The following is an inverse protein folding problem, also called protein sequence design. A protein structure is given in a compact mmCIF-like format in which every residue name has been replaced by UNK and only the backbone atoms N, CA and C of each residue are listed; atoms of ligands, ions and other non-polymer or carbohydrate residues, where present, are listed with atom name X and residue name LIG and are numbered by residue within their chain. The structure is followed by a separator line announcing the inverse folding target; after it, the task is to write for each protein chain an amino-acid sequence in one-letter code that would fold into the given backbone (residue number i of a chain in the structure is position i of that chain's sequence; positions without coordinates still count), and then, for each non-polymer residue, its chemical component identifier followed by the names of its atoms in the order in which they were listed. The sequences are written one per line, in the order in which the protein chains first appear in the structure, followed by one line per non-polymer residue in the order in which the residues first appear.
data_IF_192271742105
#
_entry.id   IF_192271742105
#
_cell.length_a   1.000
_cell.length_b   1.000
_cell.length_c   1.000
_cell.angle_alpha   90.00
_cell.angle_beta   90.00
_cell.angle_gamma   90.00
#
_symmetry.space_group_name_H-M   'P 1'
#
loop_
_entity.id
_entity.type
_entity.pdbx_description
1 polymer ?
#
# COMPACT_ATOMS: atom_id res chain seq x y z
N UNK A 1 39.69 -68.52 -81.72
CA UNK A 1 39.20 -67.29 -81.34
C UNK A 1 39.16 -67.60 -79.92
N UNK A 2 39.81 -67.17 -78.71
CA UNK A 2 39.63 -67.20 -77.72
C UNK A 2 38.40 -66.73 -76.73
N UNK A 3 37.84 -66.92 -76.01
CA UNK A 3 36.39 -66.03 -75.75
C UNK A 3 36.78 -64.69 -75.28
N UNK A 4 36.36 -63.44 -75.82
CA UNK A 4 36.68 -62.59 -74.98
C UNK A 4 36.92 -62.56 -73.04
N UNK A 5 37.48 -62.07 -72.70
CA UNK A 5 37.91 -61.94 -71.01
C UNK A 5 36.09 -60.95 -70.60
N UNK A 6 35.91 -61.80 -69.40
CA UNK A 6 34.80 -60.82 -68.94
C UNK A 6 35.45 -59.55 -68.34
N UNK A 7 34.36 -58.15 -68.55
CA UNK A 7 34.77 -57.23 -68.57
C UNK A 7 35.53 -56.75 -67.39
N UNK A 8 36.32 -55.53 -66.76
CA UNK A 8 36.62 -55.77 -65.35
C UNK A 8 35.28 -55.14 -64.66
N UNK A 9 35.76 -55.66 -63.34
CA UNK A 9 34.61 -55.23 -62.21
C UNK A 9 34.76 -53.64 -62.10
N UNK A 10 33.26 -53.44 -61.83
CA UNK A 10 32.83 -51.98 -62.09
C UNK A 10 33.70 -51.30 -60.79
N UNK A 11 34.15 -49.72 -60.99
CA UNK A 11 35.08 -49.61 -59.82
C UNK A 11 34.18 -49.18 -58.69
N UNK A 12 34.52 -49.38 -57.45
CA UNK A 12 33.46 -49.36 -56.25
C UNK A 12 33.14 -48.18 -56.32
N UNK A 13 31.88 -47.56 -55.70
CA UNK A 13 31.17 -45.87 -56.52
C UNK A 13 32.49 -45.29 -55.13
N UNK A 14 32.67 -44.09 -55.38
CA UNK A 14 33.18 -43.17 -55.03
C UNK A 14 32.85 -42.85 -53.60
N UNK A 15 34.17 -43.68 -52.50
CA UNK A 15 33.41 -42.99 -51.07
C UNK A 15 34.12 -41.71 -50.25
N UNK A 16 33.55 -40.76 -49.68
CA UNK A 16 34.33 -39.83 -48.94
C UNK A 16 32.74 -38.57 -48.67
N UNK A 17 33.75 -37.77 -47.98
CA UNK A 17 31.93 -36.60 -47.53
C UNK A 17 31.09 -36.64 -48.30
N UNK A 18 29.56 -36.86 -47.91
CA UNK A 18 28.72 -36.13 -48.78
C UNK A 18 28.05 -35.24 -48.61
N UNK A 19 28.33 -34.65 -47.51
CA UNK A 19 27.20 -33.46 -46.35
C UNK A 19 28.41 -32.29 -47.47
N UNK A 20 27.03 -31.75 -48.40
CA UNK A 20 27.23 -30.54 -48.87
C UNK A 20 28.34 -28.96 -48.06
N UNK A 21 28.33 -29.08 -46.95
CA UNK A 21 28.28 -28.11 -46.00
C UNK A 21 29.61 -28.59 -45.79
N UNK A 22 30.32 -29.52 -45.76
CA UNK A 22 31.71 -30.04 -45.26
C UNK A 22 32.50 -29.59 -46.00
N UNK A 23 33.66 -29.15 -45.59
CA UNK A 23 35.11 -28.34 -46.63
C UNK A 23 35.75 -29.44 -47.35
N UNK A 24 35.70 -30.69 -47.23
CA UNK A 24 36.15 -32.08 -48.09
C UNK A 24 35.28 -32.39 -49.25
N UNK A 25 33.56 -31.77 -49.16
CA UNK A 25 32.76 -32.15 -50.02
C UNK A 25 33.13 -32.35 -51.66
N UNK A 26 32.14 -33.12 -51.84
CA UNK A 26 32.56 -33.87 -53.69
C UNK A 26 31.48 -34.16 -53.80
N UNK A 27 30.89 -33.46 -54.78
CA UNK A 27 29.54 -34.11 -55.41
C UNK A 27 29.12 -35.00 -56.24
N UNK A 28 30.21 -35.92 -56.09
CA UNK A 28 30.86 -36.97 -57.07
C UNK A 28 31.40 -37.98 -56.15
N UNK A 29 31.02 -37.84 -54.81
CA UNK A 29 30.49 -39.04 -53.56
C UNK A 29 29.73 -39.58 -53.36
N UNK A 30 29.39 -40.57 -53.54
CA UNK A 30 28.10 -41.37 -53.06
C UNK A 30 27.68 -42.48 -52.00
N UNK A 31 29.03 -42.30 -51.08
CA UNK A 31 28.99 -43.27 -49.95
C UNK A 31 29.67 -42.28 -49.08
N UNK A 32 28.68 -42.39 -47.96
CA UNK A 32 29.89 -41.33 -46.95
C UNK A 32 30.93 -42.36 -46.12
N UNK A 33 31.98 -41.60 -45.77
CA UNK A 33 32.88 -42.20 -45.20
C UNK A 33 32.75 -41.68 -43.79
N UNK A 34 32.08 -40.73 -43.27
CA UNK A 34 32.05 -39.95 -41.86
C UNK A 34 33.34 -39.04 -41.71
N UNK A 35 33.68 -38.98 -42.78
CA UNK A 35 35.37 -38.06 -42.73
C UNK A 35 34.81 -36.35 -42.57
N UNK A 36 33.08 -35.82 -43.06
CA UNK A 36 32.85 -34.85 -42.89
C UNK A 36 33.38 -33.89 -42.27
N UNK A 37 34.08 -32.68 -42.41
CA UNK A 37 34.78 -31.47 -42.08
C UNK A 37 33.41 -30.24 -42.08
N UNK A 38 32.36 -30.46 -41.04
CA UNK A 38 31.60 -29.15 -41.37
C UNK A 38 31.78 -28.42 -40.08
N UNK A 39 31.78 -26.91 -40.65
CA UNK A 39 31.79 -26.01 -39.91
C UNK A 39 30.51 -25.74 -38.94
N UNK A 40 30.29 -25.12 -37.81
CA UNK A 40 29.18 -25.13 -37.29
C UNK A 40 29.76 -25.13 -35.15
N UNK A 41 29.08 -24.63 -34.33
CA UNK A 41 28.85 -24.70 -33.20
C UNK A 41 29.03 -26.08 -32.55
N UNK A 42 30.22 -25.73 -31.37
CA UNK A 42 30.42 -27.42 -30.87
C UNK A 42 30.08 -27.54 -30.07
N UNK A 43 29.56 -26.40 -28.75
CA UNK A 43 29.03 -26.12 -28.01
C UNK A 43 27.99 -26.63 -27.12
N UNK A 44 27.37 -27.94 -27.12
CA UNK A 44 26.77 -28.75 -26.51
C UNK A 44 25.28 -27.52 -25.19
N UNK A 45 26.03 -26.59 -25.01
CA UNK A 45 25.26 -25.89 -23.63
C UNK A 45 24.47 -24.66 -24.37
N UNK A 46 24.49 -24.64 -25.98
CA UNK A 46 24.36 -23.28 -26.40
C UNK A 46 22.85 -24.26 -27.42
N UNK A 47 22.09 -23.03 -27.76
CA UNK A 47 20.76 -23.54 -28.93
C UNK A 47 20.98 -23.58 -29.72
N UNK A 48 22.31 -22.95 -30.81
CA UNK A 48 22.48 -23.29 -31.79
C UNK A 48 23.71 -24.12 -31.97
N UNK A 49 23.67 -25.23 -31.05
CA UNK A 49 24.73 -26.51 -31.46
C UNK A 49 24.35 -27.30 -32.48
N UNK A 50 25.24 -27.18 -33.00
CA UNK A 50 25.44 -28.33 -34.27
C UNK A 50 26.00 -29.47 -34.33
N UNK A 51 25.48 -30.66 -33.77
CA UNK A 51 25.66 -32.01 -33.29
C UNK A 51 26.95 -32.34 -34.66
N UNK A 52 26.59 -31.89 -35.82
CA UNK A 52 27.54 -32.47 -36.89
C UNK A 52 28.80 -31.77 -36.86
N UNK A 53 28.67 -30.39 -35.95
CA UNK A 53 30.18 -29.71 -36.41
C UNK A 53 31.12 -30.53 -35.96
N UNK A 54 32.92 -30.58 -36.35
CA UNK A 54 33.89 -30.64 -36.54
C UNK A 54 35.10 -29.91 -36.09
N UNK A 55 34.64 -28.41 -36.18
CA UNK A 55 35.27 -27.67 -35.70
C UNK A 55 34.58 -26.39 -35.88
N UNK A 56 34.89 -25.33 -35.26
CA UNK A 56 33.93 -24.11 -34.51
C UNK A 56 34.10 -22.69 -35.02
N UNK A 57 33.36 -22.37 -36.05
CA UNK A 57 33.08 -21.55 -36.85
C UNK A 57 32.60 -20.20 -36.61
N UNK A 58 32.30 -20.07 -34.92
CA UNK A 58 31.61 -18.99 -34.05
C UNK A 58 30.23 -18.79 -34.70
N UNK A 59 29.23 -19.89 -35.45
CA UNK A 59 28.16 -19.72 -35.85
C UNK A 59 27.17 -19.56 -33.94
N UNK A 60 27.50 -19.97 -33.20
CA UNK A 60 26.98 -19.64 -31.68
C UNK A 60 27.72 -18.62 -30.79
N UNK A 61 27.66 -17.30 -31.91
CA UNK A 61 28.04 -16.23 -30.75
C UNK A 61 26.89 -16.14 -29.69
N UNK A 62 27.36 -15.93 -28.19
CA UNK A 62 26.64 -15.94 -27.42
C UNK A 62 26.38 -14.61 -26.65
N UNK A 63 25.01 -13.89 -27.18
CA UNK A 63 25.02 -12.68 -26.93
C UNK A 63 24.29 -12.89 -25.12
N UNK A 64 24.96 -12.09 -24.03
CA UNK A 64 24.14 -12.08 -22.84
C UNK A 64 23.62 -10.88 -22.92
N UNK A 65 22.49 -10.75 -22.17
CA UNK A 65 21.57 -9.49 -21.82
C UNK A 65 20.26 -10.55 -21.35
N UNK A 66 19.48 -9.30 -20.67
CA UNK A 66 17.69 -9.55 -20.39
C UNK A 66 17.08 -9.81 -21.93
N UNK A 67 16.69 -10.66 -22.16
CA UNK A 67 15.91 -11.41 -22.75
C UNK A 67 14.47 -10.88 -22.66
N UNK A 68 13.95 -10.32 -21.18
CA UNK A 68 12.71 -9.73 -21.22
C UNK A 68 12.32 -8.18 -21.21
N UNK A 69 11.35 -8.73 -22.53
CA UNK A 69 10.88 -7.65 -23.09
C UNK A 69 10.59 -6.19 -22.28
N UNK A 70 9.67 -6.43 -20.81
CA UNK A 70 9.11 -5.64 -19.84
C UNK A 70 10.50 -4.97 -19.23
N UNK A 71 11.79 -5.38 -19.43
CA UNK A 71 12.40 -4.61 -18.56
C UNK A 71 13.61 -3.66 -19.46
N UNK A 72 13.61 -2.99 -18.75
CA UNK A 72 14.29 -1.37 -18.75
C UNK A 72 15.89 -1.71 -20.23
N UNK A 73 16.42 -2.31 -19.51
CA UNK A 73 17.87 -3.43 -20.12
C UNK A 73 17.96 -4.14 -21.07
N UNK A 74 16.09 -4.65 -21.74
CA UNK A 74 15.84 -5.61 -22.92
C UNK A 74 16.73 -5.61 -23.95
N UNK A 75 17.26 -6.16 -24.55
CA UNK A 75 18.43 -6.92 -25.48
C UNK A 75 17.41 -7.76 -26.48
N UNK A 76 17.04 -7.42 -27.83
CA UNK A 76 16.76 -8.07 -28.38
C UNK A 76 16.99 -9.19 -28.97
N UNK A 77 18.76 -8.89 -29.08
CA UNK A 77 19.35 -9.68 -29.57
C UNK A 77 20.26 -10.89 -28.47
N UNK A 78 19.44 -10.85 -27.19
CA UNK A 78 20.29 -11.55 -26.59
C UNK A 78 19.81 -13.17 -26.88
N UNK A 79 20.28 -14.11 -26.64
CA UNK A 79 20.25 -15.52 -27.09
C UNK A 79 20.34 -16.57 -25.38
N UNK A 80 20.92 -15.61 -24.46
CA UNK A 80 21.28 -15.83 -22.74
C UNK A 80 20.58 -15.31 -22.19
N UNK A 81 20.44 -15.63 -20.88
CA UNK A 81 19.86 -14.21 -20.34
C UNK A 81 21.08 -14.61 -18.59
N UNK A 82 21.50 -13.04 -18.51
CA UNK A 82 22.70 -13.11 -17.63
C UNK A 82 22.17 -12.81 -16.33
N UNK A 83 20.99 -12.74 -16.13
CA UNK A 83 20.14 -11.90 -14.98
C UNK A 83 20.13 -10.69 -14.47
N UNK A 84 20.84 -10.27 -15.24
CA UNK A 84 20.47 -8.43 -15.33
C UNK A 84 19.48 -7.46 -15.32
N UNK A 85 18.56 -8.10 -15.33
CA UNK A 85 17.01 -7.58 -16.18
C UNK A 85 16.54 -6.51 -15.13
N UNK A 86 16.31 -5.70 -15.64
CA UNK A 86 16.51 -4.46 -14.50
C UNK A 86 14.52 -3.66 -14.81
N UNK A 87 14.14 -4.05 -13.37
CA UNK A 87 12.77 -3.30 -13.92
C UNK A 87 12.31 -2.22 -12.96
N UNK A 88 11.54 -1.42 -13.22
CA UNK A 88 11.13 0.03 -12.54
C UNK A 88 10.14 -0.60 -11.91
N UNK A 89 10.10 0.10 -10.31
CA UNK A 89 9.01 0.21 -9.59
C UNK A 89 9.39 0.87 -8.02
N UNK A 90 8.47 0.79 -7.17
CA UNK A 90 8.58 1.83 -5.96
C UNK A 90 9.76 0.73 -5.26
N UNK A 91 11.11 1.43 -4.99
CA UNK A 91 12.07 0.83 -3.62
C UNK A 91 11.95 1.29 -2.60
N UNK A 92 11.11 1.82 -2.18
CA UNK A 92 10.64 2.60 -0.35
C UNK A 92 9.80 1.32 -0.24
N UNK A 93 10.18 1.13 0.40
CA UNK A 93 9.84 -0.52 1.45
C UNK A 93 8.77 -0.20 2.53
N UNK A 94 8.39 1.32 2.49
CA UNK A 94 7.37 2.11 3.22
C UNK A 94 6.04 2.84 2.43
N UNK A 95 6.67 2.51 0.83
CA UNK A 95 5.13 2.84 0.02
C UNK A 95 4.14 2.25 -0.20
N UNK A 96 3.10 2.37 -0.32
CA UNK A 96 2.28 1.61 -0.77
C UNK A 96 2.43 0.58 -1.90
N UNK A 97 2.95 1.33 -2.59
CA UNK A 97 2.72 0.31 -4.05
C UNK A 97 4.22 0.09 -3.98
N UNK A 98 5.15 -0.48 -3.07
CA UNK A 98 6.71 -0.90 -2.84
C UNK A 98 6.32 -1.86 -3.73
N UNK A 99 7.50 -2.44 -4.80
CA UNK A 99 7.44 -3.34 -5.85
C UNK A 99 9.03 -3.98 -5.22
N UNK A 100 9.22 -5.57 -4.39
CA UNK A 100 10.13 -6.20 -4.37
C UNK A 100 10.96 -6.37 -5.36
N UNK A 101 10.40 -6.59 -6.45
CA UNK A 101 10.99 -7.11 -7.41
C UNK A 101 11.59 -5.88 -8.16
N UNK A 102 11.51 -4.20 -7.93
CA UNK A 102 11.97 -3.93 -8.61
C UNK A 102 13.22 -3.13 -8.42
N UNK A 103 14.22 -3.23 -9.44
CA UNK A 103 15.53 -2.97 -9.79
C UNK A 103 15.99 -1.39 -9.29
N UNK A 104 15.05 -0.92 -10.52
CA UNK A 104 15.00 0.59 -10.63
C UNK A 104 13.83 1.58 -9.73
N UNK A 105 14.45 2.60 -9.24
CA UNK A 105 13.57 3.58 -8.77
C UNK A 105 12.46 3.73 -9.42
N UNK A 106 11.38 3.36 -9.13
CA UNK A 106 9.26 4.30 -9.95
C UNK A 106 9.35 5.01 -9.00
N UNK A 107 7.77 5.71 -9.53
CA UNK A 107 7.08 6.33 -8.85
C UNK A 107 6.66 5.62 -7.33
N UNK A 108 6.74 6.48 -6.04
CA UNK A 108 6.12 5.82 -5.07
C UNK A 108 4.79 6.84 -4.55
N UNK A 109 3.93 6.02 -3.79
CA UNK A 109 2.79 6.56 -3.24
C UNK A 109 3.42 6.40 -2.12
N UNK A 110 3.33 8.12 -1.33
CA UNK A 110 3.76 7.87 0.48
C UNK A 110 1.75 7.68 1.27
N UNK A 111 2.87 7.46 2.05
CA UNK A 111 1.82 6.63 3.16
C UNK A 111 0.99 7.79 3.79
N UNK A 112 -0.39 8.24 3.50
CA UNK A 112 -0.61 9.37 4.58
C UNK A 112 -1.96 8.39 5.17
N UNK A 113 -1.54 8.97 6.45
CA UNK A 113 -2.15 7.87 8.01
C UNK A 113 -3.29 8.96 8.03
N UNK A 114 -4.59 8.01 8.35
CA UNK A 114 -5.66 9.39 8.91
C UNK A 114 -7.09 8.71 9.08
N UNK A 115 -7.85 8.61 9.73
CA UNK A 115 -9.29 8.59 10.23
C UNK A 115 -9.61 8.88 8.58
N UNK A 116 -10.35 7.36 7.99
CA UNK A 116 -10.79 7.28 6.51
C UNK A 116 -12.92 7.43 6.38
N UNK A 117 -13.30 7.53 7.92
CA UNK A 117 -14.13 7.24 8.48
C UNK A 117 -14.85 8.87 8.26
N UNK A 118 -15.60 9.10 7.22
CA UNK A 118 -16.32 10.96 7.04
C UNK A 118 -17.44 11.10 8.68
N UNK A 119 -17.24 9.74 9.28
CA UNK A 119 -18.33 10.16 10.76
C UNK A 119 -17.44 10.73 11.73
N UNK A 120 -15.91 10.51 11.61
CA UNK A 120 -15.48 10.73 12.45
C UNK A 120 -14.80 12.02 12.99
N UNK A 121 -14.48 12.60 14.10
CA UNK A 121 -14.23 13.90 14.01
C UNK A 121 -13.03 14.52 13.84
N UNK A 122 -12.00 13.25 13.64
CA UNK A 122 -10.70 13.06 12.61
C UNK A 122 -10.64 12.90 11.52
N UNK A 123 -11.74 12.73 10.72
CA UNK A 123 -11.47 12.62 9.17
C UNK A 123 -11.05 12.85 8.26
N UNK A 124 -9.87 12.37 7.65
CA UNK A 124 -9.02 12.63 6.68
C UNK A 124 -9.23 12.62 5.40
N UNK A 125 -9.92 13.15 4.53
CA UNK A 125 -10.50 12.31 2.91
C UNK A 125 -8.56 12.17 2.17
N UNK A 126 -7.93 12.47 2.89
CA UNK A 126 -6.56 12.01 2.03
C UNK A 126 -5.76 11.39 2.03
N UNK A 127 -6.29 10.17 3.74
CA UNK A 127 -5.32 9.46 4.21
C UNK A 127 -5.58 7.99 2.93
N UNK A 128 -4.47 7.07 2.85
CA UNK A 128 -4.57 6.45 1.86
C UNK A 128 -4.18 5.12 3.03
N UNK A 129 -3.87 5.17 4.29
CA UNK A 129 -3.71 3.97 5.36
C UNK A 129 -4.47 4.54 6.38
N UNK A 130 -5.38 3.23 6.70
CA UNK A 130 -6.24 3.23 8.21
C UNK A 130 -5.64 3.23 9.15
N UNK A 131 -6.08 5.14 9.80
CA UNK A 131 -5.15 5.49 11.25
C UNK A 131 -6.78 5.65 12.15
N UNK A 132 -6.40 6.25 13.28
CA UNK A 132 -7.17 5.82 14.62
C UNK A 132 -8.06 6.96 13.82
N UNK A 133 -9.55 6.50 14.80
CA UNK A 133 -10.56 7.75 14.56
C UNK A 133 -11.48 7.98 15.40
N UNK A 134 -11.82 9.22 15.90
CA UNK A 134 -12.01 10.04 16.85
C UNK A 134 -13.60 9.85 16.82
N UNK A 135 -14.65 9.46 17.76
CA UNK A 135 -15.79 9.60 17.72
C UNK A 135 -16.04 9.98 19.03
N UNK A 136 -17.16 11.66 18.75
CA UNK A 136 -17.15 12.94 19.97
C UNK A 136 -18.84 12.25 20.18
N UNK A 137 -18.83 11.95 21.81
CA UNK A 137 -20.43 11.93 22.35
C UNK A 137 -19.93 12.21 23.86
N UNK A 138 -20.88 11.57 24.51
CA UNK A 138 -20.95 11.22 26.00
C UNK A 138 -20.54 9.85 26.02
N UNK A 139 -19.06 9.86 27.04
CA UNK A 139 -18.86 8.39 27.62
C UNK A 139 -19.04 7.97 28.40
N UNK A 140 -19.63 8.78 29.37
CA UNK A 140 -20.24 8.44 31.12
C UNK A 140 -21.39 7.42 30.87
N UNK A 141 -21.11 6.17 31.03
CA UNK A 141 -22.28 4.78 30.70
C UNK A 141 -23.22 5.22 31.58
N UNK A 142 -23.31 5.66 32.92
CA UNK A 142 -23.99 5.69 33.25
C UNK A 142 -25.25 7.01 33.30
N UNK A 143 -25.30 8.04 31.94
CA UNK A 143 -25.69 9.10 31.56
C UNK A 143 -26.36 8.52 30.29
N UNK A 144 -27.73 9.16 30.45
CA UNK A 144 -29.30 8.85 29.35
C UNK A 144 -28.55 9.02 28.04
N UNK A 145 -27.31 10.20 27.61
CA UNK A 145 -27.68 9.83 26.61
C UNK A 145 -25.73 9.55 25.92
N UNK A 146 -25.71 8.27 26.96
CA UNK A 146 -24.11 7.56 26.51
C UNK A 146 -24.15 7.20 25.04
N UNK A 147 -23.31 7.35 24.88
CA UNK A 147 -22.92 6.72 23.47
C UNK A 147 -21.86 5.74 23.39
N UNK A 148 -22.15 4.76 23.39
CA UNK A 148 -20.96 3.64 23.02
C UNK A 148 -20.05 2.95 22.46
N UNK A 149 -19.99 3.99 20.89
CA UNK A 149 -19.04 4.09 19.57
C UNK A 149 -18.28 5.53 20.12
N UNK A 150 -18.61 6.23 21.29
CA UNK A 150 -17.47 7.42 21.28
C UNK A 150 -16.28 7.26 22.21
N UNK A 151 -15.61 7.71 21.65
CA UNK A 151 -13.75 7.04 22.45
C UNK A 151 -13.28 8.65 22.65
N UNK A 152 -14.18 9.48 22.88
CA UNK A 152 -13.58 11.30 23.70
C UNK A 152 -15.34 11.57 24.24
N UNK A 153 -15.52 12.05 25.16
CA UNK A 153 -16.31 13.07 25.70
C UNK A 153 -16.29 14.24 24.69
N UNK A 154 -17.91 14.53 24.04
CA UNK A 154 -17.91 16.05 23.82
C UNK A 154 -18.29 17.11 25.53
N UNK A 155 -18.38 16.86 26.17
CA UNK A 155 -18.70 17.68 27.18
C UNK A 155 -20.09 17.92 27.65
N UNK A 156 -21.19 17.37 26.99
CA UNK A 156 -22.49 17.46 26.84
C UNK A 156 -23.48 16.23 26.81
N UNK A 157 -22.47 15.45 27.73
CA UNK A 157 -23.46 14.29 28.73
C UNK A 157 -24.55 15.32 29.52
N UNK A 158 -25.73 14.46 29.46
CA UNK A 158 -27.00 14.83 29.81
C UNK A 158 -26.69 14.90 31.90
N UNK A 159 -27.15 16.13 32.19
CA UNK A 159 -27.29 16.44 33.45
C UNK A 159 -27.99 14.82 34.06
N UNK A 160 -27.66 15.36 35.54
CA UNK A 160 -28.67 14.20 36.51
C UNK A 160 -29.48 15.93 36.62
N UNK A 161 -30.66 15.43 36.90
CA UNK A 161 -31.82 16.54 37.51
C UNK A 161 -32.21 15.79 38.95
N UNK A 162 -31.54 15.93 39.94
CA UNK A 162 -32.06 15.73 41.29
C UNK A 162 -33.45 16.14 41.90
N UNK A 163 -34.38 14.98 41.73
CA UNK A 163 -35.75 15.72 42.73
C UNK A 163 -36.69 14.75 42.81
N UNK A 164 -38.28 14.61 42.55
CA UNK A 164 -39.09 13.89 42.84
C UNK A 164 -39.79 13.43 41.60
N UNK A 165 -38.92 11.63 41.50
CA UNK A 165 -39.51 11.56 39.73
C UNK A 165 -40.68 10.09 40.01
N UNK A 166 -41.36 10.33 41.19
CA UNK A 166 -42.28 9.79 41.55
C UNK A 166 -44.01 10.29 41.49
N UNK A 167 -44.28 10.02 40.22
CA UNK A 167 -45.91 10.61 39.65
C UNK A 167 -46.74 10.77 40.45
N UNK A 168 -46.82 9.99 41.41
CA UNK A 168 -47.85 9.73 43.22
C UNK A 168 -47.18 11.59 44.09
N UNK A 169 -46.39 11.98 43.89
CA UNK A 169 -45.79 13.13 44.45
C UNK A 169 -46.28 14.52 44.24
N UNK A 170 -46.87 15.09 45.27
CA UNK A 170 -46.92 16.63 45.37
C UNK A 170 -45.97 17.45 44.39
N UNK A 171 -44.74 17.44 44.39
CA UNK A 171 -43.29 18.01 44.19
C UNK A 171 -42.69 16.97 43.06
N UNK A 172 -43.51 16.14 42.13
CA UNK A 172 -43.37 15.52 40.98
C UNK A 172 -42.76 16.43 39.87
N UNK A 173 -42.46 16.42 39.44
CA UNK A 173 -42.12 17.06 37.81
C UNK A 173 -41.00 16.26 36.75
N UNK A 174 -41.37 15.83 35.59
CA UNK A 174 -41.10 15.07 34.57
C UNK A 174 -39.70 15.71 33.95
N UNK A 175 -39.41 16.86 34.62
CA UNK A 175 -37.69 17.24 34.07
C UNK A 175 -36.71 16.71 35.34
N UNK A 176 -36.81 15.94 36.56
CA UNK A 176 -36.12 15.58 37.02
C UNK A 176 -36.19 13.99 36.42
N UNK A 177 -34.97 13.07 36.55
CA UNK A 177 -34.23 12.17 35.84
C UNK A 177 -33.42 11.52 37.22
N UNK A 178 -33.57 11.52 38.54
CA UNK A 178 -32.71 11.23 39.56
C UNK A 178 -33.26 11.31 40.33
N UNK A 179 -34.01 10.19 40.88
CA UNK A 179 -34.57 10.26 42.30
C UNK A 179 -33.77 11.46 43.96
N UNK A 180 -33.91 11.96 44.30
CA UNK A 180 -33.11 11.95 45.60
C UNK A 180 -33.86 12.07 46.90
N UNK A 181 -34.85 11.41 46.85
CA UNK A 181 -35.62 10.99 48.04
C UNK A 181 -36.70 12.06 48.47
N UNK A 182 -36.49 13.04 47.91
CA UNK A 182 -37.41 14.39 48.22
C UNK A 182 -39.07 14.33 48.11
N UNK A 183 -39.53 13.62 47.52
CA UNK A 183 -41.13 12.93 47.16
C UNK A 183 -42.09 13.41 48.46
N UNK A 184 -42.63 14.28 48.52
CA UNK A 184 -43.85 14.52 49.45
C UNK A 184 -45.34 13.79 48.39
N UNK A 185 -45.87 12.89 49.25
CA UNK A 185 -46.75 11.78 48.87
C UNK A 185 -47.48 12.37 50.01
N UNK A 186 -48.93 12.89 50.12
CA UNK A 186 -49.82 12.98 50.55
C UNK A 186 -51.07 12.04 51.01
N UNK A 187 -51.07 11.53 52.15
CA UNK A 187 -51.53 10.41 52.57
C UNK A 187 -51.53 10.43 54.39
N UNK A 188 -52.19 9.28 54.70
CA UNK A 188 -52.14 8.72 56.11
C UNK A 188 -51.09 7.61 56.41
N UNK A 189 -50.25 8.49 56.96
CA UNK A 189 -48.75 7.18 57.71
C UNK A 189 -49.78 6.24 58.47
N UNK A 190 -50.74 6.39 59.09
CA UNK A 190 -50.84 5.16 59.76
C UNK A 190 -52.00 4.51 59.01
N UNK A 191 -51.96 4.23 57.46
CA UNK A 191 -52.56 3.65 56.63
C UNK A 191 -52.05 3.37 55.18
N UNK A 192 -51.43 4.32 55.42
CA UNK A 192 -50.74 4.01 53.73
C UNK A 192 -49.33 4.36 53.80
N UNK A 193 -48.39 3.19 53.57
CA UNK A 193 -47.26 3.07 53.43
C UNK A 193 -46.46 4.10 52.92
N UNK A 194 -46.97 4.19 51.62
CA UNK A 194 -46.50 5.37 50.42
C UNK A 194 -46.21 7.03 51.17
N UNK A 195 -47.37 7.21 52.06
CA UNK A 195 -47.04 8.37 52.51
C UNK A 195 -46.23 9.09 52.95
N UNK A 196 -45.57 10.58 52.60
CA UNK A 196 -44.44 11.06 53.41
C UNK A 196 -45.13 12.19 54.50
N UNK A 197 -45.75 12.69 54.11
CA UNK A 197 -46.78 13.56 55.18
C UNK A 197 -48.39 12.91 55.51
N UNK A 198 -48.77 13.66 56.78
CA UNK A 198 -50.18 13.26 57.22
C UNK A 198 -50.92 14.26 56.62
N UNK A 199 -52.11 13.93 55.56
CA UNK A 199 -52.60 15.07 55.23
C UNK A 199 -54.57 14.58 56.60
N UNK A 200 -54.62 15.81 57.15
CA UNK A 200 -55.58 15.55 58.03
C UNK A 200 -57.09 14.83 57.97
N UNK A 201 -57.33 15.72 56.78
CA UNK A 201 -58.71 14.52 55.71
C UNK A 201 -58.57 13.42 55.49
N UNK A 202 -57.35 12.78 55.32
CA UNK A 202 -57.42 11.61 54.85
C UNK A 202 -56.71 10.80 56.00
N UNK A 203 -56.56 10.79 56.82
CA UNK A 203 -56.32 10.17 58.35
C UNK A 203 -58.00 9.79 58.62
N UNK A 204 -58.28 11.01 59.60
CA UNK A 204 -59.42 11.08 60.51
C UNK A 204 -61.02 11.09 59.84
N UNK A 205 -60.78 11.12 58.25
CA UNK A 205 -61.76 11.07 57.80
C UNK A 205 -62.92 12.43 57.73
N UNK A 206 -62.29 13.70 58.43
CA UNK A 206 -62.85 14.62 58.15
C UNK A 206 -62.52 16.02 57.22
N UNK A 207 -62.90 15.15 55.41
CA UNK A 207 -63.29 15.82 54.64
C UNK A 207 -64.86 15.75 54.95
N UNK A 208 -64.88 16.72 55.61
CA UNK A 208 -66.73 17.43 55.23
C UNK A 208 -66.51 18.64 53.56
N UNK A 209 -66.93 18.50 53.38
CA UNK A 209 -67.42 18.56 51.89
C UNK A 209 -68.71 19.57 52.01
N UNK A 210 -68.85 19.98 53.26
CA UNK A 210 -69.85 20.68 53.28
C UNK A 210 -70.05 22.65 53.76
N UNK A 211 -68.89 22.85 53.57
CA UNK A 211 -68.58 24.30 53.80
C UNK A 211 -67.20 24.88 54.17
N UNK A 212 -66.60 25.22 52.53
CA UNK A 212 -65.95 26.52 52.16
C UNK A 212 -65.82 27.34 51.28
N UNK A 213 -66.24 28.44 51.37
CA UNK A 213 -66.32 29.69 50.17
C UNK A 213 -64.07 29.61 49.75
N UNK A 214 -64.29 28.52 48.40
CA UNK A 214 -63.03 29.35 48.00
C UNK A 214 -62.58 31.09 48.24
N UNK A 215 -61.57 31.25 49.35
CA UNK A 215 -61.39 32.27 49.72
C UNK A 215 -60.56 33.25 48.26
N UNK A 216 -61.35 34.19 47.41
CA UNK A 216 -60.62 34.47 46.41
C UNK A 216 -59.06 35.13 47.17
N UNK A 217 -57.94 33.94 46.68
CA UNK A 217 -56.33 34.77 47.26
C UNK A 217 -55.99 33.82 48.60
N UNK A 218 -56.44 33.20 49.06
CA UNK A 218 -56.06 32.22 50.06
C UNK A 218 -54.97 31.17 49.18
N UNK A 219 -53.31 31.08 49.60
CA UNK A 219 -52.53 29.97 49.36
C UNK A 219 -53.13 28.67 49.65
N UNK A 220 -53.33 27.77 49.01
CA UNK A 220 -54.02 26.35 49.60
C UNK A 220 -53.12 25.27 49.41
N UNK A 221 -51.92 25.52 49.91
CA UNK A 221 -51.26 24.23 49.73
C UNK A 221 -50.88 23.80 51.77
N UNK A 222 -51.16 22.84 51.61
CA UNK A 222 -50.75 21.08 52.80
C UNK A 222 -49.47 20.75 52.98
N UNK A 223 -48.72 21.04 51.83
CA UNK A 223 -47.44 20.16 51.98
C UNK A 223 -46.53 20.79 52.74
N UNK A 224 -45.88 19.97 53.52
CA UNK A 224 -44.34 20.82 54.48
C UNK A 224 -43.43 21.00 53.79
N UNK A 225 -43.05 20.65 52.80
CA UNK A 225 -42.27 21.04 51.75
C UNK A 225 -42.60 22.30 50.58
N UNK A 226 -43.83 22.71 50.47
CA UNK A 226 -43.50 23.57 49.70
C UNK A 226 -43.76 24.95 50.41
N UNK A 227 -43.36 25.78 49.50
CA UNK A 227 -42.94 27.19 49.80
C UNK A 227 -44.03 27.95 50.28
N UNK A 228 -45.36 27.62 50.24
CA UNK A 228 -46.30 27.97 50.30
C UNK A 228 -47.14 27.82 51.42
N UNK A 229 -46.58 26.93 51.99
CA UNK A 229 -47.41 25.48 52.78
C UNK A 229 -47.90 26.50 54.14
N UNK A 230 -49.70 26.40 54.26
CA UNK A 230 -49.75 27.01 55.55
C UNK A 230 -50.76 25.84 56.26
N UNK A 231 -50.83 26.27 57.93
CA UNK A 231 -51.78 24.96 58.49
C UNK A 231 -52.66 25.28 58.64
N UNK A 232 -53.74 24.62 57.97
CA UNK A 232 -55.43 24.62 58.18
C UNK A 232 -55.79 25.34 57.09
N UNK A 233 -55.29 25.21 55.51
CA UNK A 233 -55.58 25.74 54.52
C UNK A 233 -57.04 24.30 54.17
N UNK A 234 -57.46 24.67 53.69
CA UNK A 234 -58.44 23.73 52.50
C UNK A 234 -58.67 22.85 51.69
N UNK A 235 -56.95 23.04 50.62
CA UNK A 235 -57.07 22.54 49.45
C UNK A 235 -55.11 21.75 49.62
N UNK A 236 -55.01 20.76 48.68
CA UNK A 236 -53.35 20.73 48.05
C UNK A 236 -53.37 20.99 46.52
N UNK A 237 -53.84 22.16 46.73
CA UNK A 237 -53.87 22.69 44.98
C UNK A 237 -52.58 24.33 45.05
N UNK A 238 -51.98 24.38 44.28
CA UNK A 238 -51.45 25.38 43.69
C UNK A 238 -50.29 25.29 44.42
N UNK A 239 -49.61 24.44 45.18
CA UNK A 239 -48.27 24.21 45.67
C UNK A 239 -47.15 25.19 45.23
N UNK A 240 -46.36 25.91 45.26
CA UNK A 240 -45.03 26.34 44.96
C UNK A 240 -44.21 25.25 45.57
N UNK A 241 -43.08 24.56 45.04
CA UNK A 241 -41.72 23.96 45.62
C UNK A 241 -40.74 24.68 45.61
N UNK A 242 -39.76 24.83 46.46
CA UNK A 242 -38.46 25.71 46.20
C UNK A 242 -37.79 24.39 45.18
N UNK A 243 -37.01 24.70 43.57
CA UNK A 243 -36.88 23.80 43.36
C UNK A 243 -34.94 24.16 42.98
N UNK A 244 -34.13 23.39 43.54
CA UNK A 244 -32.72 24.01 43.73
C UNK A 244 -31.83 22.96 42.61
N UNK A 245 -31.43 24.16 41.59
CA UNK A 245 -30.72 24.02 40.33
C UNK A 245 -30.17 25.28 39.66
N UNK A 246 -29.42 24.94 38.58
CA UNK A 246 -28.44 26.24 38.22
C UNK A 246 -29.82 26.86 37.40
N UNK A 247 -30.32 28.16 38.05
CA UNK A 247 -30.80 29.55 37.34
C UNK A 247 -30.51 29.90 36.08
N UNK A 248 -29.54 30.11 35.50
CA UNK A 248 -28.77 30.60 34.27
C UNK A 248 -28.85 29.32 32.97
N UNK A 249 -29.99 30.08 32.08
CA UNK A 249 -29.89 29.25 30.66
C UNK A 249 -28.49 29.10 30.39
N UNK A 250 -27.34 30.00 30.37
CA UNK A 250 -25.97 29.74 29.84
C UNK A 250 -25.00 28.69 30.45
N UNK A 251 -25.84 27.73 31.01
CA UNK A 251 -25.15 26.69 31.90
C UNK A 251 -25.37 25.24 31.34
N UNK A 252 -24.40 24.32 31.56
CA UNK A 252 -24.95 22.88 30.75
C UNK A 252 -25.69 22.50 31.66
N UNK A 253 -25.84 22.57 32.73
CA UNK A 253 -26.99 22.09 33.80
C UNK A 253 -27.90 23.24 33.97
N UNK A 254 -28.61 24.17 32.97
CA UNK A 254 -29.30 24.80 33.46
C UNK A 254 -30.57 23.98 33.77
N UNK A 255 -31.65 24.23 34.75
CA UNK A 255 -33.11 23.44 34.98
C UNK A 255 -34.20 24.86 35.13
N UNK A 256 -34.92 24.92 33.62
CA UNK A 256 -35.44 26.09 33.74
C UNK A 256 -36.80 25.61 34.75
N UNK A 257 -37.27 24.74 35.67
CA UNK A 257 -37.90 25.33 36.53
C UNK A 257 -37.55 25.37 38.21
N UNK A 258 -36.00 25.66 38.08
CA UNK A 258 -35.21 26.00 39.51
C UNK A 258 -35.60 27.40 39.57
N UNK A 259 -36.32 27.42 41.07
CA UNK A 259 -36.20 28.95 41.50
C UNK A 259 -35.18 28.84 42.55
N UNK A 260 -34.64 28.38 42.95
CA UNK A 260 -33.51 28.74 43.43
C UNK A 260 -32.09 28.34 43.25
N UNK A 261 -31.16 29.07 42.89
CA UNK A 261 -30.13 28.70 42.66
C UNK A 261 -29.12 27.91 43.59
N UNK A 262 -28.72 26.88 43.26
CA UNK A 262 -27.74 26.45 44.32
C UNK A 262 -25.98 26.33 44.31
N UNK A 263 -25.47 27.24 43.25
CA UNK A 263 -24.21 27.80 43.07
C UNK A 263 -23.62 26.58 42.37
N UNK A 264 -24.28 25.84 41.82
CA UNK A 264 -23.99 24.48 40.97
C UNK A 264 -23.60 24.76 39.50
N UNK A 265 -23.76 26.11 38.93
CA UNK A 265 -23.95 25.84 37.80
C UNK A 265 -22.49 25.91 36.72
N UNK A 266 -22.71 25.02 36.06
CA UNK A 266 -21.31 24.60 35.17
C UNK A 266 -21.25 25.45 33.77
N UNK A 267 -20.44 25.93 33.70
CA UNK A 267 -20.44 27.14 32.11
C UNK A 267 -19.37 26.18 31.18
N UNK A 268 -20.21 25.71 29.78
CA UNK A 268 -19.06 24.94 29.02
C UNK A 268 -17.92 26.10 28.62
N UNK A 269 -16.89 25.96 28.34
CA UNK A 269 -15.66 26.44 27.70
C UNK A 269 -15.04 25.70 26.55
N UNK A 270 -15.19 26.30 25.53
CA UNK A 270 -15.45 25.85 24.17
C UNK A 270 -14.20 25.60 23.89
N UNK A 271 -13.14 25.10 23.47
CA UNK A 271 -12.15 24.64 22.62
C UNK A 271 -11.98 23.70 22.23
N UNK A 272 -10.31 23.43 22.01
CA UNK A 272 -9.81 21.52 21.68
C UNK A 272 -9.58 20.84 22.81
N UNK A 273 -10.57 19.86 23.53
CA UNK A 273 -10.14 19.03 24.47
C UNK A 273 -9.45 17.64 24.39
N UNK A 274 -9.27 17.74 22.89
CA UNK A 274 -8.23 16.24 22.64
C UNK A 274 -6.53 17.04 22.45
N UNK A 275 -5.75 16.04 23.32
CA UNK A 275 -4.45 16.53 23.59
C UNK A 275 -3.57 15.34 22.20
N UNK A 276 -3.71 14.74 22.07
CA UNK A 276 -3.15 14.14 21.22
C UNK A 276 -3.81 13.90 19.65
N UNK A 277 -3.11 14.03 18.51
CA UNK A 277 -3.17 14.63 17.45
C UNK A 277 -3.79 15.71 17.05
N UNK A 278 -3.62 16.87 17.70
CA UNK A 278 -4.37 18.11 17.72
C UNK A 278 -3.48 19.02 17.86
N UNK A 279 -3.51 20.57 17.22
CA UNK A 279 -2.26 21.69 17.60
C UNK A 279 -2.64 22.64 18.33
N UNK A 280 -3.85 22.41 18.82
CA UNK A 280 -4.89 24.13 19.68
C UNK A 280 -5.27 23.20 21.30
N UNK A 281 -4.74 21.94 21.55
CA UNK A 281 -5.10 21.65 22.52
C UNK A 281 -5.19 23.05 23.72
N UNK A 282 -6.49 22.75 24.51
CA UNK A 282 -7.12 23.80 25.43
C UNK A 282 -7.09 22.99 26.76
N UNK A 283 -6.47 23.09 27.50
CA UNK A 283 -6.90 22.07 29.20
C UNK A 283 -7.80 22.71 29.96
N UNK A 284 -8.36 24.00 29.71
CA UNK A 284 -9.51 24.63 30.21
C UNK A 284 -10.88 24.38 29.65
N UNK A 285 -10.39 24.22 28.37
CA UNK A 285 -11.78 23.70 27.31
C UNK A 285 -12.97 22.78 28.22
N UNK A 286 -14.35 22.33 28.41
CA UNK A 286 -15.00 21.48 28.78
C UNK A 286 -15.30 20.59 27.50
N UNK A 287 -15.82 21.53 26.65
CA UNK A 287 -16.60 21.30 25.26
C UNK A 287 -15.61 21.36 23.98
N UNK A 288 -15.36 20.36 22.95
CA UNK A 288 -14.38 20.21 22.08
C UNK A 288 -15.08 21.17 20.76
N UNK A 289 -14.25 22.31 20.20
CA UNK A 289 -14.87 23.16 19.59
C UNK A 289 -13.70 23.52 19.18
N UNK A 290 -13.31 23.41 17.54
CA UNK A 290 -12.17 24.28 17.10
C UNK A 290 -11.27 23.42 16.73
N UNK A 291 -10.72 22.24 17.09
CA UNK A 291 -9.61 21.34 17.32
C UNK A 291 -9.30 21.37 15.64
N UNK A 292 -7.89 21.64 15.64
CA UNK A 292 -7.39 21.71 14.60
C UNK A 292 -6.48 19.98 14.51
N UNK A 293 -7.22 19.18 14.09
CA UNK A 293 -6.06 17.99 13.30
C UNK A 293 -4.65 18.10 12.97
N UNK A 294 -3.57 18.00 13.79
CA UNK A 294 -2.87 17.12 13.31
C UNK A 294 -2.43 16.69 11.81
N UNK A 295 -2.10 16.98 10.39
CA UNK A 295 -2.14 16.46 9.67
C UNK A 295 -0.42 16.54 8.65
N UNK A 296 0.05 15.67 9.27
CA UNK A 296 1.56 15.45 8.57
C UNK A 296 1.93 14.96 7.41
N UNK A 297 2.96 15.73 7.00
CA UNK A 297 3.30 15.83 5.28
C UNK A 297 4.35 16.71 5.04
N UNK A 298 4.96 16.75 3.86
CA UNK A 298 5.50 18.03 3.62
C UNK A 298 4.59 18.80 3.17
N UNK A 299 5.30 19.76 3.84
CA UNK A 299 4.92 21.55 3.94
C UNK A 299 5.44 22.61 3.03
N UNK A 300 6.89 21.93 2.42
CA UNK A 300 7.39 22.81 1.45
C UNK A 300 6.84 22.64 0.04
N UNK A 301 6.12 23.72 -0.93
CA UNK A 301 5.69 23.74 -1.69
C UNK A 301 6.71 23.57 -3.13
N UNK A 302 8.03 23.32 -2.49
CA UNK A 302 9.33 23.38 -3.67
C UNK A 302 9.54 21.84 -3.68
N UNK A 303 9.17 20.87 -2.96
CA UNK A 303 9.10 19.54 -2.72
C UNK A 303 8.22 18.53 -3.78
N UNK A 304 8.44 17.72 -4.30
CA UNK A 304 7.59 17.29 -5.75
C UNK A 304 6.18 16.24 -4.15
N UNK A 305 6.84 16.23 -2.77
CA UNK A 305 5.79 14.92 -1.62
C UNK A 305 5.08 16.16 -1.01
N UNK A 306 5.26 17.75 -1.51
CA UNK A 306 4.27 18.89 -0.98
C UNK A 306 2.59 17.88 -1.26
N UNK A 307 2.06 18.23 0.44
CA UNK A 307 0.95 18.08 1.02
C UNK A 307 0.14 19.27 0.98
N UNK A 308 -0.66 19.78 0.20
CA UNK A 308 -1.25 21.15 0.37
C UNK A 308 -2.14 21.31 1.73
N UNK A 309 -2.94 19.82 2.48
CA UNK A 309 -3.32 19.88 3.86
C UNK A 309 -2.73 19.75 4.73
N UNK A 310 -1.36 19.50 4.73
CA UNK A 310 -0.12 19.32 5.72
C UNK A 310 -0.25 20.85 6.73
N UNK A 311 -0.51 20.27 7.96
CA UNK A 311 -0.07 21.50 9.08
C UNK A 311 1.37 21.37 9.65
N UNK A 312 1.60 20.32 9.70
CA UNK A 312 2.71 19.76 10.46
C UNK A 312 3.56 18.72 9.39
N UNK A 313 5.42 19.77 9.10
CA UNK A 313 5.86 19.27 8.19
C UNK A 313 6.63 18.07 8.95
N UNK A 314 6.55 16.80 8.51
CA UNK A 314 6.86 15.25 8.74
C UNK A 314 8.66 15.36 8.64
N UNK A 315 9.01 16.07 7.80
CA UNK A 315 10.57 16.20 7.57
C UNK A 315 10.88 15.18 6.73
N UNK A 316 9.82 14.41 5.85
CA UNK A 316 10.45 13.66 4.80
C UNK A 316 9.86 14.40 3.36
N UNK A 317 10.06 15.15 3.01
CA UNK A 317 10.01 16.05 1.85
C UNK A 317 11.03 15.32 1.13
N UNK A 318 10.32 15.19 -0.32
CA UNK A 318 11.25 14.83 -1.25
C UNK A 318 11.50 15.69 -2.20
N UNK A 319 12.56 16.00 -2.92
CA UNK A 319 12.44 16.55 -3.85
C UNK A 319 12.98 15.98 -5.50
N UNK A 320 12.37 16.34 -6.00
CA UNK A 320 12.23 15.58 -7.11
C UNK A 320 13.63 16.23 -8.00
N UNK A 321 14.69 15.36 -8.04
CA UNK A 321 16.31 15.82 -8.88
C UNK A 321 15.89 14.79 -10.21
N UNK A 322 15.79 15.11 -11.20
CA UNK A 322 15.67 14.48 -12.24
C UNK A 322 17.15 14.04 -12.80
N UNK A 323 17.07 13.02 -12.94
CA UNK A 323 18.41 12.31 -13.35
C UNK A 323 18.37 11.07 -13.12
N UNK A 324 19.95 10.40 -14.09
CA UNK A 324 19.77 8.75 -13.90
C UNK A 324 20.10 7.83 -12.52
N UNK A 325 19.52 7.28 -12.08
CA UNK A 325 19.73 6.94 -10.63
C UNK A 325 19.99 5.91 -10.44
N UNK A 326 20.17 5.16 -12.11
CA UNK A 326 20.58 3.85 -12.31
C UNK A 326 22.46 3.71 -11.70
N UNK A 327 23.00 3.32 -11.17
CA UNK A 327 24.10 3.19 -10.91
C UNK A 327 25.11 2.29 -11.98
N UNK A 328 24.22 1.58 -12.64
CA UNK A 328 25.23 0.77 -13.76
C UNK A 328 24.50 1.43 -15.23
N UNK A 329 23.84 3.09 -15.47
CA UNK A 329 23.77 3.08 -16.39
C UNK A 329 24.95 4.14 -16.96
N UNK A 330 25.41 4.38 -18.43
CA UNK A 330 25.79 5.21 -18.42
C UNK A 330 26.33 6.31 -17.88
N UNK A 331 24.68 7.14 -17.85
CA UNK A 331 24.43 8.39 -17.15
C UNK A 331 23.99 8.82 -16.29
N UNK A 332 24.70 7.55 -15.08
CA UNK A 332 24.10 7.92 -13.82
C UNK A 332 24.50 9.22 -13.25
N UNK A 333 23.90 9.57 -12.62
CA UNK A 333 24.06 10.77 -11.62
C UNK A 333 23.62 10.28 -10.33
N UNK A 334 24.65 10.86 -9.21
CA UNK A 334 24.64 10.41 -7.85
C UNK A 334 23.91 11.36 -6.91
N UNK A 335 23.15 12.37 -7.47
CA UNK A 335 22.53 13.22 -6.86
C UNK A 335 20.95 13.13 -7.18
N UNK A 336 20.47 12.24 -8.57
CA UNK A 336 19.40 12.52 -8.63
C UNK A 336 18.42 11.45 -7.50
N UNK A 337 17.26 11.95 -8.08
CA UNK A 337 15.78 11.25 -7.11
C UNK A 337 14.93 10.61 -8.06
N UNK A 338 15.03 11.15 -8.79
CA UNK A 338 13.86 10.92 -9.89
C UNK A 338 13.99 9.89 -11.38
N UNK A 339 14.19 8.59 -11.91
CA UNK A 339 14.83 8.37 -13.04
C UNK A 339 14.15 8.91 -14.20
N UNK A 340 14.98 9.34 -14.87
CA UNK A 340 14.64 10.51 -16.60
C UNK A 340 15.84 10.06 -17.08
N UNK A 341 15.32 9.97 -18.32
CA UNK A 341 16.48 9.97 -19.71
C UNK A 341 17.50 8.26 -19.14
N UNK A 342 17.51 7.97 -18.33
CA UNK A 342 18.80 6.61 -18.05
C UNK A 342 19.00 6.20 -19.57
N UNK A 343 20.53 5.59 -19.87
CA UNK A 343 20.99 5.13 -20.83
C UNK A 343 21.57 4.13 -20.78
N UNK A 344 21.23 2.63 -20.46
CA UNK A 344 21.45 1.57 -19.97
C UNK A 344 22.92 1.32 -20.94
N UNK A 345 23.90 1.06 -19.82
CA UNK A 345 25.00 0.28 -19.79
C UNK A 345 24.96 -0.77 -20.92
N UNK A 346 24.88 -0.93 -22.04
CA UNK A 346 25.03 -2.12 -22.95
C UNK A 346 26.46 -2.70 -23.62
N UNK A 347 27.11 -3.45 -22.83
CA UNK A 347 28.82 -3.79 -23.07
C UNK A 347 28.33 -4.70 -24.36
N UNK A 348 29.29 -4.46 -25.32
CA UNK A 348 29.61 -5.13 -26.16
C UNK A 348 30.51 -4.73 -27.37
N UNK A 349 31.12 -5.39 -28.32
CA UNK A 349 32.17 -4.79 -29.44
C UNK A 349 31.12 -3.41 -29.97
N UNK A 350 32.00 -1.97 -30.14
CA UNK A 350 31.36 -1.51 -31.13
C UNK A 350 32.50 -0.98 -32.42
N UNK A 351 33.33 -2.32 -32.63
CA UNK A 351 33.80 -2.05 -33.80
C UNK A 351 32.91 -3.05 -35.14
N UNK A 352 33.02 -2.31 -35.63
CA UNK A 352 32.18 -2.56 -37.20
C UNK A 352 32.59 -3.81 -37.99
N UNK A 353 33.56 -3.94 -37.56
CA UNK A 353 34.77 -5.10 -38.33
C UNK A 353 34.79 -6.38 -37.22
N UNK A 354 34.36 -6.01 -36.63
CA UNK A 354 34.32 -7.27 -35.34
C UNK A 354 32.93 -8.59 -35.88
N UNK A 355 32.81 -9.41 -35.66
CA UNK A 355 31.75 -10.62 -35.69
C UNK A 355 30.98 -10.25 -34.95
N UNK A 356 31.34 -10.21 -33.92
CA UNK A 356 30.27 -9.60 -32.44
C UNK A 356 30.16 -8.19 -32.42
N UNK A 357 30.41 -7.75 -33.27
CA UNK A 357 29.76 -6.37 -33.42
C UNK A 357 28.16 -5.95 -32.76
N UNK A 358 28.42 -4.94 -31.82
CA UNK A 358 27.08 -4.97 -31.29
C UNK A 358 26.67 -3.01 -31.72
N UNK A 359 25.70 -2.69 -32.73
CA UNK A 359 25.37 -1.23 -32.74
C UNK A 359 24.42 -1.01 -31.36
N UNK A 360 24.16 -0.95 -30.85
CA UNK A 360 23.77 -0.99 -29.13
C UNK A 360 24.57 -0.87 -28.35
N UNK A 361 25.83 -1.11 -28.55
CA UNK A 361 26.71 -1.01 -27.29
C UNK A 361 26.96 0.58 -27.15
N UNK A 362 27.23 0.84 -25.39
CA UNK A 362 28.15 1.99 -25.29
C UNK A 362 28.41 1.94 -24.26
N UNK A 363 29.14 1.11 -23.87
CA UNK A 363 30.41 0.58 -23.19
C UNK A 363 31.01 -0.24 -23.60
N UNK A 364 32.23 -0.11 -23.81
CA UNK A 364 33.36 -1.34 -24.35
C UNK A 364 33.84 -2.44 -23.05
N UNK A 365 33.22 -3.50 -24.31
CA UNK A 365 33.64 -4.72 -23.69
C UNK A 365 34.49 -4.84 -23.41
N UNK A 366 35.27 -4.97 -22.36
CA UNK A 366 37.30 -5.11 -22.14
C UNK A 366 37.60 -6.49 -22.76
N UNK A 367 38.08 -6.02 -24.15
CA UNK A 367 39.20 -6.87 -24.86
C UNK A 367 38.43 -8.01 -25.76
N UNK A 368 37.15 -8.10 -26.18
CA UNK A 368 36.66 -9.32 -26.29
C UNK A 368 35.83 -9.05 -27.60
N UNK A 369 36.27 -7.69 -28.58
CA UNK A 369 36.00 -7.77 -29.83
C UNK A 369 36.38 -9.36 -30.48
N UNK A 370 36.23 -9.75 -30.90
CA UNK A 370 35.91 -11.59 -31.78
C UNK A 370 36.17 -10.26 -33.18
N UNK A 371 37.35 -10.94 -34.14
CA UNK A 371 37.62 -10.76 -35.26
C UNK A 371 37.34 -12.17 -36.00
N UNK A 372 36.99 -12.13 -37.28
CA UNK A 372 36.95 -13.22 -38.03
C UNK A 372 38.42 -12.90 -38.88
N UNK A 373 38.98 -14.35 -38.29
CA UNK A 373 40.71 -14.72 -38.94
C UNK A 373 40.28 -15.50 -40.46
N UNK A 374 40.50 -14.90 -41.32
CA UNK A 374 40.47 -15.43 -42.60
C UNK A 374 41.44 -16.43 -43.20
N UNK A 375 40.93 -17.38 -43.02
CA UNK A 375 42.44 -18.80 -42.96
C UNK A 375 41.83 -20.22 -43.50
N UNK A 376 42.23 -21.17 -42.91
CA UNK A 376 41.92 -22.66 -42.91
C UNK A 376 41.47 -22.94 -41.47
N UNK A 377 40.12 -23.29 -41.12
CA UNK A 377 40.00 -23.55 -39.81
C UNK A 377 40.05 -25.08 -39.66
N UNK A 378 40.41 -25.87 -40.86
CA UNK A 378 39.74 -27.54 -40.59
C UNK A 378 41.30 -28.08 -40.16
N UNK A 379 41.62 -28.74 -39.46
CA UNK A 379 42.24 -29.35 -38.79
C UNK A 379 43.05 -30.80 -39.57
N UNK A 380 42.38 -30.93 -40.55
CA UNK A 380 42.98 -32.17 -41.75
C UNK A 380 43.60 -31.49 -42.71
N UNK A 381 43.90 -30.09 -42.98
CA UNK A 381 43.98 -29.29 -44.35
C UNK A 381 45.69 -29.11 -44.17
N UNK A 382 45.91 -28.84 -45.53
CA UNK A 382 47.59 -28.96 -45.59
C UNK A 382 47.97 -27.91 -45.14
N UNK A 383 47.44 -26.71 -45.13
CA UNK A 383 47.39 -25.47 -44.63
C UNK A 383 46.66 -24.91 -43.88
N UNK A 384 46.17 -25.95 -42.50
CA UNK A 384 45.40 -25.49 -41.43
C UNK A 384 46.26 -24.64 -40.64
N UNK A 385 45.07 -23.58 -40.18
CA UNK A 385 45.46 -22.38 -39.09
C UNK A 385 44.55 -22.90 -37.85
N UNK A 386 45.37 -22.83 -36.85
CA UNK A 386 44.44 -23.43 -35.63
C UNK A 386 44.27 -21.77 -34.96
N UNK A 387 44.17 -20.87 -35.84
CA UNK A 387 43.79 -18.98 -35.34
C UNK A 387 42.80 -18.89 -36.09
N UNK A 388 42.06 -19.46 -37.45
CA UNK A 388 41.64 -19.01 -38.29
C UNK A 388 40.10 -19.21 -37.78
N UNK A 389 39.14 -18.17 -38.02
CA UNK A 389 37.89 -18.30 -37.65
C UNK A 389 36.87 -18.57 -38.72
N UNK A 390 37.09 -17.79 -39.69
CA UNK A 390 36.48 -18.08 -40.63
C UNK A 390 37.09 -18.79 -42.13
N UNK A 391 36.58 -19.71 -43.23
CA UNK A 391 37.25 -20.24 -43.93
C UNK A 391 37.27 -19.27 -45.03
N UNK A 392 38.32 -18.67 -45.59
CA UNK A 392 38.26 -17.99 -46.60
C UNK A 392 38.50 -19.04 -48.27
N UNK A 393 38.63 -20.20 -47.87
CA UNK A 393 38.27 -21.03 -49.46
C UNK A 393 39.92 -21.28 -49.62
N UNK A 394 40.61 -20.91 -48.69
CA UNK A 394 42.60 -21.35 -49.19
C UNK A 394 42.43 -23.20 -49.15
N UNK A 395 41.46 -23.43 -48.15
CA UNK A 395 41.73 -24.57 -47.66
C UNK A 395 42.01 -25.85 -48.27
N UNK A 396 43.07 -26.74 -48.31
CA UNK A 396 43.66 -27.52 -48.73
C UNK A 396 43.70 -29.02 -48.24
N UNK A 397 42.26 -29.11 -48.81
CA UNK A 397 42.05 -30.96 -47.82
C UNK A 397 42.99 -31.96 -49.29
N UNK A 398 43.67 -32.53 -48.42
CA UNK A 398 44.71 -33.83 -49.03
C UNK A 398 43.42 -34.71 -50.16
N UNK A 399 43.56 -34.29 -51.47
CA UNK A 399 42.99 -36.04 -51.90
C UNK A 399 43.26 -37.35 -51.57
N UNK A 400 42.09 -37.89 -51.44
CA UNK A 400 42.40 -38.66 -50.75
C UNK A 400 43.17 -39.68 -50.86
N UNK A 401 44.24 -41.09 -50.35
CA UNK A 401 44.94 -41.66 -51.04
C UNK A 401 44.94 -41.94 -52.57
N UNK A 402 45.85 -42.13 -53.37
CA UNK A 402 45.79 -42.53 -53.87
C UNK A 402 45.49 -43.92 -54.59
N UNK A 403 44.54 -43.95 -55.72
CA UNK A 403 43.89 -45.95 -55.38
C UNK A 403 44.90 -46.55 -55.53
N UNK A 404 44.66 -47.80 -54.96
CA UNK A 404 45.51 -48.87 -54.50
C UNK A 404 46.45 -49.42 -56.08
N UNK A 405 47.68 -49.43 -56.02
CA UNK A 405 48.04 -50.19 -57.05
C UNK A 405 47.07 -51.46 -57.49
N UNK A 406 47.49 -51.01 -59.48
CA UNK A 406 46.89 -52.33 -59.83
C UNK A 406 47.71 -53.89 -59.73
N UNK A 407 46.41 -54.90 -59.42
CA UNK A 407 47.29 -55.71 -59.40
C UNK A 407 48.31 -56.52 -60.09
N UNK A 408 49.69 -56.70 -59.55
CA UNK A 408 50.72 -57.71 -60.61
C UNK A 408 49.95 -58.33 -61.08
N UNK A 409 50.53 -58.61 -62.93
CA UNK A 409 50.11 -59.56 -64.08
C UNK A 409 50.86 -60.51 -63.39
N UNK A 410 49.83 -61.99 -63.48
CA UNK A 410 50.31 -63.29 -63.25
C UNK A 410 51.50 -63.62 -63.91
N UNK A 411 52.37 -64.62 -63.62
CA UNK A 411 53.09 -65.23 -63.97
C UNK A 411 53.43 -66.27 -65.52
#
# INVERSE_FOLDING_TARGET
PPPPSPPPPSPPPPIGCTDSRALNYKQFFVVDDQTCEVGGCTDSRLAQYDAGATWDDMSCLVVLGCMDSAAYNFRERANHADGTCLYQGCLNSLAINFDPSATLPGSCISVIDGCMDPTAFNYYPASNRAGACFYIGCTDSTRLNYNPSATFDDGLCQSYFHGCTNSLAGNYDPLFNQDDGTCSIAGCLATDAGATFNVPCLCDGDCGVTRRRRLEGDDDCWDPAALNNRTGSSSGADCVYAVDGCTDSAATNYLLIANKDNGGCTFPTYGCTIADGTLNYDSTATVPLGCVNVRMGCTDTTASSFEPTANVDSGECQYLVAGCIVAAAFNFDSVATEAADCVAALPGCMDTASTNYEPAANVAADGDCVYARPGCPAPSASNFDSLATENDGSCVTLDPPPSPPPPSPPP
#
